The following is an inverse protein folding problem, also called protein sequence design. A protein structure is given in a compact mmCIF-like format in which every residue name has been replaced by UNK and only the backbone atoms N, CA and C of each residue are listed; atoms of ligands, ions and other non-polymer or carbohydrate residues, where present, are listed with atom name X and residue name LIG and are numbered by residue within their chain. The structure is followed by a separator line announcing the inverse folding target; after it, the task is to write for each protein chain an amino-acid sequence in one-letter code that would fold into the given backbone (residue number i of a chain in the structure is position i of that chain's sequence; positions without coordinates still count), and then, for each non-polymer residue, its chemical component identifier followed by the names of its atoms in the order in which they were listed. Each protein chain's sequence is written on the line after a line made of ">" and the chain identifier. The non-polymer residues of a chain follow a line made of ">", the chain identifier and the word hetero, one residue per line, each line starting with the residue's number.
data_IF_752591597275
#
_entry.id   IF_752591597275
#
_cell.length_a   1.000
_cell.length_b   1.000
_cell.length_c   1.000
_cell.angle_alpha   90.00
_cell.angle_beta   90.00
_cell.angle_gamma   90.00
#
_symmetry.space_group_name_H-M   'P 1'
#
loop_
_entity.id
_entity.type
_entity.pdbx_description
1 polymer ?
#
# COMPACT_ATOMS: atom_id res chain seq x y z
N UNK A 1 2.26 11.36 -3.41
CA UNK A 1 2.51 10.11 -4.14
C UNK A 1 1.95 10.02 -5.37
N UNK A 2 0.55 9.71 -5.65
CA UNK A 2 -0.04 9.57 -6.92
C UNK A 2 -0.50 8.09 -7.09
N UNK A 3 -0.68 7.85 -7.61
CA UNK A 3 -1.52 6.19 -8.68
C UNK A 3 0.38 5.46 -8.63
N UNK A 4 1.56 6.12 -9.55
CA UNK A 4 2.58 5.46 -9.61
C UNK A 4 3.24 5.54 -8.55
N UNK A 5 3.18 6.58 -7.71
CA UNK A 5 3.56 6.51 -6.15
C UNK A 5 3.39 5.05 -5.32
N UNK A 6 1.95 4.59 -5.87
CA UNK A 6 1.28 3.88 -4.67
C UNK A 6 1.40 2.28 -5.64
N UNK A 7 1.64 2.55 -6.50
CA UNK A 7 2.05 1.09 -7.07
C UNK A 7 4.20 0.82 -6.34
N UNK A 8 4.57 1.29 -6.85
CA UNK A 8 6.09 1.67 -6.27
C UNK A 8 5.84 1.12 -4.68
N UNK A 9 5.19 1.73 -4.08
CA UNK A 9 5.04 0.91 -2.76
C UNK A 9 4.16 0.08 -2.46
N UNK A 10 3.74 -0.51 -3.70
CA UNK A 10 3.11 -1.90 -2.98
C UNK A 10 4.10 -2.77 -3.51
N UNK A 11 4.76 -2.59 -4.70
CA UNK A 11 5.84 -3.35 -5.27
C UNK A 11 6.92 -3.71 -3.77
N UNK A 12 6.98 -2.48 -3.25
CA UNK A 12 8.41 -2.63 -1.82
C UNK A 12 7.93 -3.42 -1.26
N UNK A 13 6.56 -3.29 -0.65
CA UNK A 13 5.65 -4.20 0.62
C UNK A 13 5.95 -5.72 -0.03
N UNK A 14 5.47 -5.90 -0.99
CA UNK A 14 5.07 -7.31 -1.40
C UNK A 14 6.67 -7.81 -1.69
N UNK A 15 7.71 -7.34 -2.50
CA UNK A 15 9.24 -7.70 -2.53
C UNK A 15 9.72 -8.25 -1.02
N UNK A 16 9.85 -6.91 -0.18
CA UNK A 16 10.39 -6.70 1.34
C UNK A 16 9.25 -6.84 1.91
N UNK A 17 8.45 -8.09 2.72
CA UNK A 17 7.42 -7.87 3.58
C UNK A 17 7.75 -6.72 4.71
N UNK A 18 7.09 -5.63 4.83
CA UNK A 18 7.33 -5.36 5.91
C UNK A 18 6.97 -5.81 7.32
N UNK A 19 7.43 -4.92 7.99
CA UNK A 19 6.74 -5.42 9.36
C UNK A 19 5.62 -4.42 9.78
N UNK A 20 5.42 -3.32 8.62
CA UNK A 20 4.88 -2.32 8.48
C UNK A 20 3.22 -2.88 8.99
N UNK A 21 2.68 -2.38 9.71
CA UNK A 21 0.86 -2.37 10.04
C UNK A 21 0.37 -1.63 9.75
N UNK A 22 0.45 -0.26 9.75
CA UNK A 22 -0.24 0.61 9.17
C UNK A 22 0.36 1.98 8.38
N UNK A 23 -0.37 2.36 7.22
CA UNK A 23 0.12 3.13 6.37
C UNK A 23 -0.74 4.29 5.90
N UNK A 24 -0.22 5.47 6.56
CA UNK A 24 -1.12 6.74 6.42
C UNK A 24 -0.62 7.27 4.54
N UNK A 25 -2.03 7.76 4.01
CA UNK A 25 -1.31 8.55 2.82
C UNK A 25 -2.19 9.76 2.64
N UNK A 26 -2.37 10.06 3.71
CA UNK A 26 -3.28 11.84 4.22
C UNK A 26 -1.88 12.43 3.10
N UNK A 27 -2.57 13.62 2.68
CA UNK A 27 -1.90 14.61 1.35
C UNK A 27 -1.31 13.79 0.20
N UNK A 28 -1.33 12.83 0.15
CA UNK A 28 -0.40 11.61 -0.79
C UNK A 28 -1.18 11.38 -2.25
N UNK A 29 -2.80 12.00 -2.17
CA UNK A 29 -3.27 11.88 -3.01
C UNK A 29 -3.65 10.52 -4.10
N UNK A 30 -3.27 9.10 -3.03
CA UNK A 30 -3.08 7.87 -4.02
C UNK A 30 -4.33 7.18 -4.76
N UNK A 31 -5.22 8.24 -5.11
CA UNK A 31 -6.29 7.85 -6.73
C UNK A 31 -6.76 6.87 -6.48
N UNK A 32 -7.96 6.27 -6.84
CA UNK A 32 -8.30 5.16 -6.39
C UNK A 32 -8.07 4.11 -6.84
N UNK A 33 -7.42 4.19 -7.85
CA UNK A 33 -6.28 2.98 -8.54
C UNK A 33 -5.75 3.07 -7.77
N UNK A 34 -4.85 3.74 -6.75
CA UNK A 34 -3.58 3.93 -5.77
C UNK A 34 -4.40 2.91 -4.69
N UNK A 35 -5.49 3.59 -4.23
CA UNK A 35 -6.00 2.80 -2.99
C UNK A 35 -6.56 1.20 -3.05
N UNK A 36 -6.72 1.14 -4.38
CA UNK A 36 -7.40 0.08 -4.33
C UNK A 36 -5.82 -1.02 -4.81
N UNK A 37 -5.02 -0.95 -4.99
CA UNK A 37 -3.38 -1.36 -5.59
C UNK A 37 -2.94 -2.10 -4.18
N UNK A 38 -2.85 -0.85 -3.29
CA UNK A 38 -2.84 -1.12 -1.91
C UNK A 38 -3.70 -1.72 -0.74
N UNK A 39 -4.87 -1.76 -1.24
CA UNK A 39 -5.90 -2.70 -0.62
C UNK A 39 -5.77 -4.27 -1.03
N UNK A 40 -5.99 -4.40 -2.47
CA UNK A 40 -5.44 -6.05 -2.62
C UNK A 40 -4.37 -6.55 -1.79
N UNK A 41 -3.69 -5.43 -2.02
CA UNK A 41 -1.85 -6.02 -1.04
C UNK A 41 -1.95 -6.92 0.11
N UNK A 42 -2.86 -5.86 0.72
CA UNK A 42 -2.99 -6.17 2.35
C UNK A 42 -3.92 -7.44 2.34
N UNK A 43 -4.37 -8.19 1.03
CA UNK A 43 -5.13 -9.40 1.11
C UNK A 43 -3.87 -10.72 0.76
N UNK A 44 -2.86 -10.01 0.73
CA UNK A 44 -1.51 -10.74 0.36
C UNK A 44 -1.26 -11.89 1.80
N UNK A 45 -0.64 -12.77 1.85
CA UNK A 45 -0.26 -13.44 2.66
C UNK A 45 0.75 -13.22 3.44
N UNK A 46 1.62 -12.61 2.58
CA UNK A 46 3.20 -11.59 2.82
C UNK A 46 2.84 -10.64 3.72
N UNK A 47 1.99 -9.98 3.05
CA UNK A 47 1.81 -8.10 3.67
C UNK A 47 0.97 -8.62 5.48
N UNK A 48 2.13 -7.64 5.81
CA UNK A 48 1.73 -7.49 7.12
C UNK A 48 0.74 -5.76 7.59
N UNK A 49 0.27 -5.39 6.75
CA UNK A 49 -0.25 -4.15 6.42
C UNK A 49 -1.64 -4.58 7.16
N UNK A 50 -2.18 -3.62 7.85
CA UNK A 50 -3.59 -3.95 8.50
C UNK A 50 -4.69 -2.90 8.61
N UNK A 51 -3.92 -1.75 8.40
CA UNK A 51 -4.60 -0.10 8.25
C UNK A 51 -3.94 0.41 7.22
N UNK A 52 -5.20 1.00 6.68
CA UNK A 52 -4.77 1.96 5.64
C UNK A 52 -5.17 3.20 5.88
N UNK A 53 -5.00 4.54 5.69
CA UNK A 53 -5.39 5.63 5.88
C UNK A 53 -5.24 6.82 4.97
#
# INVERSE_FOLDING_TARGET
>A
IGEKGCAALALALRSNPSHLRELDLNGNKPGDSGVKLLSDLMGDPGCKLKKLT
#
